data_IF_268770920945
#
_entry.id   IF_268770920945
#
_cell.length_a   1.000
_cell.length_b   1.000
_cell.length_c   1.000
_cell.angle_alpha   90.00
_cell.angle_beta   90.00
_cell.angle_gamma   90.00
#
_symmetry.space_group_name_H-M   'P 1'
#
loop_
_entity.id
_entity.type
_entity.pdbx_description
1 polymer ?
#
# COMPACT_ATOMS: atom_id res chain seq x y z
N UNK A 1 -17.51 9.07 -24.01
CA UNK A 1 -18.69 8.16 -23.94
C UNK A 1 -18.07 6.61 -23.45
N UNK A 2 -17.71 6.16 -24.11
CA UNK A 2 -16.88 4.98 -23.63
C UNK A 2 -16.22 4.84 -22.31
N UNK A 3 -15.86 5.94 -21.61
CA UNK A 3 -14.67 5.69 -20.31
C UNK A 3 -15.98 6.77 -19.01
N UNK A 4 -17.17 7.00 -19.76
CA UNK A 4 -17.72 7.72 -18.60
C UNK A 4 -18.83 6.50 -18.20
N UNK A 5 -19.02 4.94 -18.99
CA UNK A 5 -19.86 4.11 -18.46
C UNK A 5 -19.17 3.12 -17.77
N UNK A 6 -17.88 2.85 -18.07
CA UNK A 6 -17.00 1.80 -17.66
C UNK A 6 -16.23 1.44 -16.22
N UNK A 7 -17.32 0.43 -15.55
CA UNK A 7 -16.66 0.17 -14.47
C UNK A 7 -15.20 0.53 -13.73
N UNK A 8 -15.10 0.68 -12.54
CA UNK A 8 -13.81 1.02 -12.16
C UNK A 8 -13.13 -0.06 -12.41
N UNK A 9 -13.71 -1.45 -12.26
CA UNK A 9 -12.75 -2.70 -11.85
C UNK A 9 -11.77 -2.97 -13.49
N UNK A 10 -12.76 -2.49 -14.42
CA UNK A 10 -12.38 -2.33 -15.98
C UNK A 10 -11.66 -1.56 -16.23
N UNK A 11 -11.87 -0.66 -16.31
CA UNK A 11 -11.48 1.16 -16.45
C UNK A 11 -9.89 1.06 -16.75
N UNK A 12 -9.30 0.57 -16.04
CA UNK A 12 -7.88 0.27 -16.51
C UNK A 12 -7.29 -0.01 -17.89
N UNK A 13 -7.32 -0.96 -18.28
CA UNK A 13 -6.92 -1.29 -20.26
C UNK A 13 -7.27 -0.39 -20.38
N UNK A 14 -8.81 0.50 -20.38
CA UNK A 14 -9.92 1.10 -21.50
C UNK A 14 -8.45 2.36 -21.12
N UNK A 15 -8.44 2.89 -20.04
CA UNK A 15 -7.89 4.01 -20.57
C UNK A 15 -5.98 3.89 -20.33
N UNK A 16 -5.57 2.88 -20.67
CA UNK A 16 -4.18 2.79 -21.25
C UNK A 16 -4.08 2.41 -22.32
N UNK A 17 -5.23 1.30 -23.26
CA UNK A 17 -5.33 1.50 -24.67
C UNK A 17 -5.62 3.28 -25.53
N UNK A 18 -6.60 3.90 -24.61
CA UNK A 18 -7.29 5.00 -25.55
C UNK A 18 -6.13 5.99 -25.02
N UNK A 19 -5.13 6.28 -23.98
CA UNK A 19 -4.15 7.03 -23.67
C UNK A 19 -2.95 6.50 -25.12
N UNK A 20 -2.37 5.06 -25.28
CA UNK A 20 -1.71 4.77 -26.08
C UNK A 20 -2.08 5.07 -27.47
N UNK A 21 -3.30 4.73 -27.99
CA UNK A 21 -3.69 5.55 -29.19
C UNK A 21 -3.22 7.07 -29.76
N UNK A 22 -3.73 7.64 -28.44
CA UNK A 22 -3.58 9.27 -28.55
C UNK A 22 -1.99 9.61 -28.75
N UNK A 23 -1.16 8.27 -27.90
CA UNK A 23 0.36 8.78 -28.88
C UNK A 23 0.86 8.16 -29.78
N UNK A 24 0.12 7.43 -30.34
CA UNK A 24 0.39 6.76 -31.64
C UNK A 24 -0.17 8.17 -32.79
N UNK A 25 -0.59 8.76 -32.47
CA UNK A 25 -0.92 10.24 -33.33
C UNK A 25 0.07 10.95 -32.85
N UNK A 26 0.74 10.77 -32.04
CA UNK A 26 1.60 11.98 -31.92
C UNK A 26 0.96 12.68 -30.82
N UNK A 27 -0.37 12.48 -30.03
CA UNK A 27 -1.02 13.69 -29.06
C UNK A 27 -0.55 13.45 -27.80
N UNK A 28 0.90 13.60 -27.62
CA UNK A 28 1.37 13.17 -26.41
C UNK A 28 0.78 14.01 -24.58
N UNK A 29 0.01 15.65 -24.92
CA UNK A 29 -0.76 15.92 -24.37
C UNK A 29 -1.89 15.71 -24.11
N UNK A 30 -1.97 14.85 -25.13
CA UNK A 30 -4.11 14.37 -24.89
C UNK A 30 -3.63 12.86 -23.77
N UNK A 31 -2.76 12.22 -24.75
CA UNK A 31 -2.23 11.33 -23.95
C UNK A 31 -2.23 11.05 -22.23
N UNK A 32 -1.07 12.56 -21.63
CA UNK A 32 -0.79 12.52 -20.55
C UNK A 32 -2.51 12.85 -19.75
N UNK A 33 -2.99 13.88 -20.43
CA UNK A 33 -4.24 13.99 -20.05
C UNK A 33 -5.34 12.62 -19.59
N UNK A 34 -5.25 11.75 -20.62
CA UNK A 34 -6.19 10.68 -20.64
C UNK A 34 -5.14 10.07 -19.43
N UNK A 35 -4.39 9.84 -18.92
CA UNK A 35 -3.68 8.35 -17.67
C UNK A 35 -3.84 9.55 -16.81
N UNK A 36 -4.26 10.83 -16.68
CA UNK A 36 -4.30 11.83 -15.53
C UNK A 36 -5.54 11.45 -15.12
N UNK A 37 -6.66 11.26 -16.32
CA UNK A 37 -7.79 11.24 -16.20
C UNK A 37 -8.44 9.56 -15.18
N UNK A 38 -7.14 8.68 -15.77
CA UNK A 38 -7.18 7.05 -15.44
C UNK A 38 -7.01 7.18 -13.82
N UNK A 39 -6.01 7.82 -13.25
CA UNK A 39 -5.61 7.82 -11.88
C UNK A 39 -6.34 7.80 -10.66
N UNK A 40 -8.00 8.47 -11.10
CA UNK A 40 -9.03 8.91 -10.88
C UNK A 40 -10.18 7.62 -10.79
N UNK A 41 -10.60 7.35 -12.37
CA UNK A 41 -11.06 6.63 -12.76
C UNK A 41 -11.22 4.91 -12.79
N UNK A 42 -10.00 4.51 -12.28
CA UNK A 42 -9.67 3.10 -12.05
C UNK A 42 -10.02 2.50 -10.34
N UNK A 43 -10.13 1.52 -10.28
CA UNK A 43 -10.35 0.99 -8.80
C UNK A 43 -8.72 1.54 -7.63
N UNK A 44 -9.51 1.72 -6.48
CA UNK A 44 -8.89 1.95 -5.57
C UNK A 44 -7.64 1.32 -5.09
N UNK A 45 -7.58 -0.02 -5.98
CA UNK A 45 -6.56 -1.18 -5.51
C UNK A 45 -5.18 -0.81 -6.87
N UNK A 46 -5.79 -0.25 -7.57
CA UNK A 46 -5.15 -0.29 -9.53
C UNK A 46 -4.71 1.69 -9.13
N UNK A 47 -4.96 2.42 -8.35
CA UNK A 47 -4.41 3.62 -8.76
C UNK A 47 -3.34 3.98 -8.40
N UNK A 48 -2.24 3.62 -7.45
CA UNK A 48 -0.57 3.39 -7.23
C UNK A 48 -0.05 2.96 -8.31
N UNK A 49 -0.70 1.48 -9.25
CA UNK A 49 0.04 1.22 -10.32
C UNK A 49 -0.30 1.88 -11.76
N UNK A 50 -1.85 3.00 -11.80
CA UNK A 50 -2.02 3.38 -12.82
C UNK A 50 -1.04 5.42 -12.57
N UNK A 51 -0.63 5.20 -11.34
CA UNK A 51 0.39 6.67 -10.72
C UNK A 51 1.29 6.58 -11.62
N UNK A 52 2.15 5.14 -11.14
CA UNK A 52 3.50 4.83 -11.77
C UNK A 52 3.67 4.90 -13.20
N UNK A 53 2.30 3.94 -13.77
CA UNK A 53 2.36 3.92 -15.19
C UNK A 53 2.20 5.79 -15.74
N UNK A 54 1.88 6.56 -14.91
CA UNK A 54 1.60 7.36 -15.63
C UNK A 54 3.03 8.42 -15.52
N UNK A 55 3.60 8.25 -14.57
CA UNK A 55 5.04 8.96 -13.98
C UNK A 55 5.64 8.54 -15.65
N UNK A 56 6.11 6.99 -15.65
CA UNK A 56 6.70 6.47 -16.75
C UNK A 56 6.14 6.70 -17.93
N UNK A 57 5.25 7.32 -18.43
CA UNK A 57 4.87 7.98 -19.43
C UNK A 57 5.05 9.94 -19.25
N UNK A 58 4.84 10.04 -18.60
CA UNK A 58 5.26 11.91 -18.52
C UNK A 58 6.81 11.32 -18.44
N UNK A 59 7.64 11.24 -18.05
CA UNK A 59 8.88 11.14 -17.86
C UNK A 59 9.32 11.06 -19.28
N UNK A 60 9.01 9.33 -19.69
CA UNK A 60 9.26 9.44 -21.78
C UNK A 60 8.50 10.53 -22.59
N UNK A 61 7.84 10.96 -22.41
CA UNK A 61 6.79 11.64 -23.26
C UNK A 61 7.45 13.17 -23.24
N UNK A 62 7.39 13.63 -21.75
CA UNK A 62 7.80 15.56 -21.72
C UNK A 62 8.96 15.54 -20.88
N UNK A 63 9.33 14.40 -20.42
CA UNK A 63 10.95 14.51 -19.42
C UNK A 63 10.51 14.46 -17.80
N UNK A 64 11.81 14.10 -17.50
CA UNK A 64 11.71 13.55 -15.95
C UNK A 64 11.46 14.95 -15.35
N UNK A 65 11.74 15.75 -15.29
CA UNK A 65 11.83 16.78 -14.33
C UNK A 65 9.56 17.43 -14.04
N UNK A 66 9.10 17.00 -15.68
CA UNK A 66 7.60 17.18 -15.46
C UNK A 66 7.11 16.33 -14.45
N UNK A 67 7.86 14.83 -13.94
CA UNK A 67 7.16 13.98 -13.20
C UNK A 67 6.73 14.29 -11.69
N UNK A 68 7.48 15.76 -11.67
CA UNK A 68 7.29 15.58 -9.77
C UNK A 68 6.04 16.00 -9.63
N UNK A 69 5.14 17.07 -10.40
CA UNK A 69 3.77 17.42 -10.01
C UNK A 69 3.15 16.45 -10.39
N UNK A 70 3.53 15.18 -11.01
CA UNK A 70 2.63 14.16 -11.03
C UNK A 70 2.88 12.98 -9.65
N UNK A 71 3.92 12.71 -8.93
CA UNK A 71 4.23 12.90 -8.21
C UNK A 71 4.14 13.18 -6.88
N UNK A 72 3.58 13.78 -6.92
CA UNK A 72 3.04 15.24 -5.50
C UNK A 72 1.55 15.20 -5.25
N UNK A 73 0.96 15.15 -6.76
CA UNK A 73 -0.22 14.74 -6.65
C UNK A 73 -0.44 12.94 -6.06
N UNK A 74 0.34 12.49 -6.90
CA UNK A 74 0.07 10.68 -6.20
C UNK A 74 0.03 10.96 -4.83
N UNK A 75 0.93 11.14 -4.30
CA UNK A 75 1.46 11.86 -2.64
C UNK A 75 -0.09 12.01 -2.13
N UNK A 76 -0.42 13.02 -2.40
CA UNK A 76 -1.80 13.28 -1.94
C UNK A 76 -2.94 12.92 -1.96
N UNK A 77 -3.50 12.33 -3.68
CA UNK A 77 -4.07 11.70 -3.35
C UNK A 77 -4.57 10.26 -3.25
N UNK A 78 -3.74 9.31 -2.81
CA UNK A 78 -3.24 7.94 -2.19
C UNK A 78 -3.40 8.05 -0.80
N UNK A 79 -3.98 7.02 -0.19
CA UNK A 79 -3.70 6.65 1.24
C UNK A 79 -2.11 6.31 1.55
N UNK A 80 -1.54 6.26 2.90
CA UNK A 80 -0.71 6.40 3.73
C UNK A 80 0.63 5.20 2.55
N UNK A 81 -0.10 4.16 2.35
CA UNK A 81 0.69 2.91 2.29
C UNK A 81 1.25 3.56 0.25
N UNK A 82 0.32 3.50 -0.22
CA UNK A 82 0.64 4.41 -1.46
C UNK A 82 1.51 5.52 -1.75
N UNK A 83 1.07 6.52 -0.54
CA UNK A 83 2.39 7.81 -0.26
C UNK A 83 3.26 7.41 0.12
N UNK A 84 3.42 6.47 0.88
CA UNK A 84 4.91 6.13 1.55
C UNK A 84 5.62 5.36 0.50
N UNK A 85 4.79 4.50 -0.29
CA UNK A 85 5.75 3.87 -1.51
C UNK A 85 5.97 4.62 -2.94
N UNK A 86 5.06 5.85 -2.87
CA UNK A 86 5.46 6.21 -3.85
C UNK A 86 6.45 7.70 -3.67
N UNK A 87 6.51 8.32 -2.51
CA UNK A 87 7.63 9.15 -1.84
C UNK A 87 8.95 8.48 -1.92
N UNK A 88 8.94 7.05 -1.51
CA UNK A 88 10.17 6.41 -1.63
C UNK A 88 10.42 6.35 -2.99
N UNK A 89 9.77 6.16 -4.08
CA UNK A 89 10.59 6.36 -5.37
C UNK A 89 10.57 7.65 -6.15
N UNK A 90 9.98 8.53 -5.50
CA UNK A 90 10.44 9.81 -6.06
C UNK A 90 11.35 10.34 -5.59
N UNK A 91 11.75 10.07 -4.04
CA UNK A 91 13.29 9.84 -3.92
C UNK A 91 14.62 9.82 -4.24
N UNK A 92 14.31 8.38 -5.17
CA UNK A 92 14.83 7.98 -6.58
C UNK A 92 15.53 8.92 -7.39
N UNK A 93 13.87 9.27 -7.95
CA UNK A 93 14.34 9.97 -9.08
C UNK A 93 14.65 11.39 -8.45
N UNK A 94 14.77 11.94 -7.64
CA UNK A 94 15.30 13.47 -7.36
C UNK A 94 16.88 12.94 -7.53
N UNK A 95 17.12 12.13 -6.54
CA UNK A 95 18.70 11.68 -6.38
C UNK A 95 19.51 11.46 -8.05
N UNK A 96 18.29 10.75 -8.68
CA UNK A 96 19.05 10.90 -9.99
C UNK A 96 19.52 11.80 -11.02
N UNK A 97 18.72 13.06 -10.80
CA UNK A 97 18.79 14.41 -10.71
C UNK A 97 19.54 15.07 -9.89
N UNK A 98 20.01 14.36 -8.92
CA UNK A 98 21.14 15.44 -8.24
C UNK A 98 20.38 16.02 -6.90
N UNK A 99 19.92 16.06 -6.58
CA UNK A 99 18.48 16.54 -5.82
C UNK A 99 18.76 16.41 -4.58
N UNK A 100 19.76 16.03 -3.52
CA UNK A 100 20.60 15.36 -2.48
C UNK A 100 19.03 15.72 -1.40
N UNK A 101 19.01 17.01 -0.94
CA UNK A 101 18.00 17.36 0.17
C UNK A 101 16.60 16.86 -0.37
N UNK A 102 16.32 17.09 -1.65
CA UNK A 102 14.74 16.83 -1.68
C UNK A 102 14.59 15.00 -1.37
N UNK A 103 15.55 14.45 -1.93
CA UNK A 103 15.48 12.99 -1.78
C UNK A 103 15.62 12.61 -0.38
N UNK A 104 16.72 13.07 0.19
CA UNK A 104 16.02 13.34 2.13
C UNK A 104 14.99 13.15 2.57
N UNK A 105 14.37 14.32 2.28
CA UNK A 105 13.17 15.21 2.96
C UNK A 105 11.40 13.81 2.36
N UNK A 106 12.04 13.44 1.20
CA UNK A 106 10.85 13.01 0.59
C UNK A 106 11.40 11.63 1.54
N UNK A 107 12.37 10.60 1.62
CA UNK A 107 12.93 9.80 2.07
C UNK A 107 11.92 9.86 3.84
N UNK A 108 12.58 11.01 4.22
CA UNK A 108 12.14 11.11 5.94
C UNK A 108 10.15 11.16 5.70
N UNK A 109 10.12 11.64 4.84
CA UNK A 109 8.47 11.81 5.05
C UNK A 109 7.85 10.42 4.62
N UNK A 110 8.46 9.43 3.96
CA UNK A 110 7.90 8.06 3.78
C UNK A 110 7.89 7.50 4.52
N UNK A 111 9.17 7.55 5.55
CA UNK A 111 9.92 6.71 6.96
C UNK A 111 8.61 6.87 7.96
N UNK A 112 7.55 8.55 7.99
CA UNK A 112 6.66 8.47 9.07
C UNK A 112 5.53 7.16 8.91
N UNK A 113 5.21 6.86 8.25
CA UNK A 113 4.14 5.58 7.30
C UNK A 113 4.85 4.79 7.87
N UNK A 114 6.02 3.96 7.52
CA UNK A 114 6.44 2.99 7.42
C UNK A 114 7.56 2.04 9.04
N UNK A 115 6.56 1.36 9.72
CA UNK A 115 6.51 0.95 10.34
C UNK A 115 7.72 -0.24 10.39
N UNK A 116 9.62 0.20 11.35
CA UNK A 116 10.71 -0.45 10.96
C UNK A 116 10.47 -1.86 11.34
N UNK A 117 9.43 -2.30 11.95
CA UNK A 117 9.49 -3.80 11.97
C UNK A 117 8.25 -4.77 10.87
N UNK A 118 7.66 -3.89 10.10
CA UNK A 118 6.69 -4.24 9.26
C UNK A 118 7.16 -3.72 7.63
N UNK A 119 8.03 -3.01 8.04
CA UNK A 119 8.32 -2.19 6.51
C UNK A 119 9.71 -1.78 6.36
N UNK A 120 10.54 -2.64 6.56
CA UNK A 120 11.98 -2.90 6.68
C UNK A 120 12.80 -1.84 5.48
N UNK A 121 12.13 -1.82 4.22
CA UNK A 121 12.54 -1.38 3.29
C UNK A 121 12.83 0.11 2.95
N UNK A 122 11.91 0.57 3.56
CA UNK A 122 11.99 2.28 3.26
C UNK A 122 13.10 2.54 4.61
N UNK A 123 13.54 1.96 5.31
CA UNK A 123 14.37 2.34 6.35
C UNK A 123 15.51 1.92 5.57
N UNK A 124 15.78 0.78 5.48
CA UNK A 124 16.95 0.30 4.10
C UNK A 124 17.62 1.30 3.04
N UNK A 125 16.45 1.85 2.85
CA UNK A 125 17.12 2.88 1.56
C UNK A 125 17.26 3.68 1.87
N UNK A 126 16.90 4.52 3.33
CA UNK A 126 17.18 6.00 3.90
C UNK A 126 18.57 5.76 4.34
N UNK A 127 18.44 5.07 4.95
CA UNK A 127 20.38 4.14 5.78
C UNK A 127 21.11 4.26 4.71
N UNK A 128 20.57 3.87 3.26
CA UNK A 128 21.86 3.34 2.80
C UNK A 128 22.22 4.97 1.88
N UNK A 129 21.17 5.83 1.58
CA UNK A 129 20.88 6.92 1.51
C UNK A 129 22.09 8.06 2.13
N UNK A 130 21.50 7.89 3.26
CA UNK A 130 22.79 8.48 4.68
C UNK A 130 23.92 8.27 4.46
N UNK A 131 24.01 6.99 4.52
CA UNK A 131 25.53 6.39 4.26
C UNK A 131 26.27 6.90 2.77
N UNK A 132 25.93 7.24 1.88
CA UNK A 132 26.38 7.39 0.55
C UNK A 132 26.72 9.29 0.85
N UNK A 133 25.14 9.75 0.74
CA UNK A 133 24.97 10.90 0.41
C UNK A 133 25.07 11.83 1.79
N UNK A 134 25.19 11.12 2.87
CA UNK A 134 24.86 11.99 4.26
C UNK A 134 25.92 12.71 5.19
N UNK A 135 25.66 12.96 6.46
CA UNK A 135 26.96 13.62 7.06
C UNK A 135 26.38 13.06 8.60
N UNK A 136 27.26 12.89 9.39
CA UNK A 136 27.27 12.17 10.90
C UNK A 136 26.09 12.72 11.37
N UNK A 137 25.60 14.28 11.42
CA UNK A 137 24.12 14.83 11.67
C UNK A 137 23.17 14.50 11.22
N UNK A 138 23.29 14.33 10.16
CA UNK A 138 21.77 14.06 9.30
C UNK A 138 21.75 11.99 9.51
N UNK A 139 22.61 11.41 9.19
CA UNK A 139 22.44 10.21 10.28
C UNK A 139 21.69 9.73 11.46
N UNK A 140 22.54 10.78 12.66
CA UNK A 140 21.78 10.71 13.55
C UNK A 140 20.25 11.36 14.24
N UNK A 141 19.88 11.78 12.83
CA UNK A 141 18.72 12.58 12.68
C UNK A 141 17.63 11.43 12.26
N UNK A 142 18.13 10.38 11.55
CA UNK A 142 17.54 9.69 11.11
C UNK A 142 17.39 7.90 11.84
N UNK A 143 18.55 8.37 12.59
CA UNK A 143 18.03 7.05 13.45
C UNK A 143 17.14 7.71 14.81
N UNK A 144 17.02 8.70 15.02
CA UNK A 144 16.39 9.45 16.14
C UNK A 144 14.75 9.28 15.75
N UNK A 145 14.66 10.04 14.52
CA UNK A 145 13.42 9.45 13.42
C UNK A 145 12.98 8.20 13.45
N UNK A 146 13.58 7.11 13.14
CA UNK A 146 13.45 5.61 13.69
C UNK A 146 12.87 5.41 14.62
N UNK A 147 13.66 5.80 15.36
CA UNK A 147 13.40 5.49 17.11
C UNK A 147 11.90 5.90 17.45
N UNK A 148 11.47 7.33 17.38
CA UNK A 148 10.27 8.05 17.46
C UNK A 148 8.80 7.33 16.81
N UNK A 149 9.13 6.88 15.47
CA UNK A 149 8.07 5.99 14.59
C UNK A 149 8.25 4.70 15.43
N UNK A 150 9.36 4.06 15.58
CA UNK A 150 9.37 2.51 16.71
C UNK A 150 8.14 2.47 17.54
N UNK A 151 9.29 3.83 18.81
CA UNK A 151 7.93 3.79 19.81
C UNK A 151 6.24 4.45 19.41
N UNK A 152 5.69 5.09 18.51
CA UNK A 152 4.58 5.25 17.76
C UNK A 152 4.19 4.03 17.64
N UNK A 153 4.35 3.26 16.42
CA UNK A 153 4.33 1.71 16.47
C UNK A 153 3.99 0.95 17.21
N UNK A 154 4.66 0.85 18.55
CA UNK A 154 4.40 -0.05 19.60
C UNK A 154 3.62 0.47 20.32
N UNK A 155 3.14 1.59 20.89
CA UNK A 155 1.87 2.23 21.61
C UNK A 155 0.60 2.30 20.77
N UNK A 156 0.56 2.25 19.42
CA UNK A 156 -0.69 1.72 18.77
C UNK A 156 -1.40 0.47 18.70
N UNK A 157 -0.45 -0.34 18.35
CA UNK A 157 -0.39 -1.52 18.70
C UNK A 157 -0.80 -1.85 20.10
N UNK A 158 0.05 -1.68 20.92
CA UNK A 158 -0.53 -1.99 22.62
C UNK A 158 -2.23 -2.01 22.93
N UNK A 159 -2.26 -0.46 22.25
CA UNK A 159 -3.30 0.36 22.17
C UNK A 159 -4.55 -0.62 21.47
N UNK A 160 -4.72 -1.19 20.39
CA UNK A 160 -5.26 -2.01 19.81
C UNK A 160 -5.33 -2.85 20.57
N UNK A 161 -4.76 -4.23 20.65
CA UNK A 161 -4.34 -5.09 21.56
C UNK A 161 -5.18 -5.00 22.99
N UNK A 162 -5.07 -4.18 23.68
CA UNK A 162 -5.93 -3.30 24.96
C UNK A 162 -7.75 -3.62 24.75
N UNK A 163 -8.43 -2.64 23.23
CA UNK A 163 -9.14 -2.46 22.68
C UNK A 163 -9.73 -4.15 22.07
N UNK A 164 -9.29 -4.58 21.68
CA UNK A 164 -9.31 -6.03 21.30
C UNK A 164 -9.67 -6.92 22.32
N UNK A 165 -9.05 -7.18 23.62
CA UNK A 165 -9.18 -7.89 24.64
C UNK A 165 -10.52 -7.35 25.66
N UNK A 166 -11.14 -5.80 24.87
CA UNK A 166 -11.87 -5.66 25.83
C UNK A 166 -13.53 -5.70 24.85
N UNK A 167 -13.22 -6.09 23.79
CA UNK A 167 -14.78 -7.17 23.39
C UNK A 167 -15.00 -8.15 23.50
N UNK A 168 -16.28 -8.10 24.25
CA UNK A 168 -16.70 -9.51 24.67
C UNK A 168 -16.40 -10.89 23.38
N UNK A 169 -15.93 -11.88 23.72
CA UNK A 169 -15.83 -12.85 23.16
C UNK A 169 -16.84 -13.15 22.90
N UNK A 170 -17.67 -13.11 21.72
CA UNK A 170 -18.75 -13.85 21.41
C UNK A 170 -18.39 -15.83 21.27
N UNK A 171 -18.84 -16.47 22.41
CA UNK A 171 -18.55 -17.26 22.38
C UNK A 171 -19.55 -18.42 21.66
N UNK A 172 -19.21 -18.73 20.19
CA UNK A 172 -19.98 -19.68 19.74
C UNK A 172 -19.82 -20.86 20.99
N UNK A 173 -20.88 -21.02 21.25
CA UNK A 173 -20.87 -22.25 22.34
C UNK A 173 -21.16 -23.42 20.92
N UNK A 174 -20.43 -24.63 20.49
CA UNK A 174 -20.79 -25.51 19.89
C UNK A 174 -22.24 -25.97 20.43
N UNK A 175 -23.16 -25.90 19.24
CA UNK A 175 -24.17 -26.89 19.57
C UNK A 175 -23.87 -27.94 19.12
N UNK A 176 -23.39 -29.17 20.45
CA UNK A 176 -23.63 -30.63 20.10
C UNK A 176 -25.00 -30.61 20.41
N UNK A 177 -25.64 -31.18 18.79
CA UNK A 177 -26.99 -32.01 18.06
C UNK A 177 -26.43 -33.35 18.76
N UNK A 178 -27.13 -33.50 20.01
CA UNK A 178 -27.08 -34.86 20.85
C UNK A 178 -28.26 -35.88 19.96
N UNK A 179 -29.10 -35.38 18.72
CA UNK A 179 -30.00 -36.18 18.25
C UNK A 179 -29.26 -37.19 17.45
N UNK A 180 -27.86 -37.32 17.31
CA UNK A 180 -27.48 -38.59 15.81
C UNK A 180 -26.53 -39.50 16.96
N UNK A 181 -26.33 -39.57 18.32
CA UNK A 181 -26.16 -40.88 19.12
C UNK A 181 -26.65 -42.12 18.69
N UNK A 182 -25.87 -42.74 18.06
CA UNK A 182 -26.53 -43.93 17.38
C UNK A 182 -25.95 -44.83 18.28
N UNK A 183 -26.99 -45.58 18.71
CA UNK A 183 -26.87 -46.65 19.87
C UNK A 183 -25.30 -47.38 19.66
N UNK A 184 -25.40 -47.71 21.07
CA UNK A 184 -23.46 -48.58 21.06
C UNK A 184 -23.95 -49.76 20.55
N UNK A 185 -23.15 -50.69 20.06
CA UNK A 185 -23.39 -51.80 19.16
C UNK A 185 -23.32 -53.18 20.35
N UNK A 186 -22.69 -52.64 21.27
CA UNK A 186 -22.13 -53.74 22.08
C UNK A 186 -23.33 -53.81 23.88
N UNK A 187 -24.21 -53.03 23.49
CA UNK A 187 -25.14 -53.33 24.28
C UNK A 187 -25.82 -54.57 24.34
N UNK A 188 -25.05 -55.41 25.14
CA UNK A 188 -25.88 -57.17 25.43
C UNK A 188 -26.93 -57.08 26.54
N UNK A 189 -28.11 -57.28 25.51
CA UNK A 189 -29.63 -57.65 26.25
C UNK A 189 -29.28 -59.06 27.25
N UNK A 190 -29.11 -58.81 28.82
CA UNK A 190 -29.59 -59.62 29.37
C UNK A 190 -30.89 -60.06 29.71
N UNK A 191 -31.55 -61.16 28.73
CA UNK A 191 -32.99 -61.36 29.51
C UNK A 191 -33.23 -62.05 30.47
N UNK A 192 -34.29 -61.17 31.62
CA UNK A 192 -34.46 -61.54 33.02
C UNK A 192 -35.61 -63.11 33.16
N UNK A 193 -35.17 -64.14 32.19
CA UNK A 193 -35.63 -65.31 32.89
C UNK A 193 -34.84 -66.13 32.74
N UNK A 194 -35.02 -66.35 34.43
CA UNK A 194 -34.15 -67.51 35.03
C UNK A 194 -34.16 -67.12 36.61
N UNK A 195 -35.60 -66.72 37.25
CA UNK A 195 -35.83 -67.25 38.63
C UNK A 195 -37.28 -67.61 38.69
#
# INVERSE_FOLDING_TARGET
QALDGCPSEYAKPVFVAYGQLEETYGLARRALRVYERATRGVANADRLEMYRFYIAKTAELVGVAHTRAVYERGISELGDMGAMQLSAEYAQTELQLGEVDRARALLAYAAQFADPRTDPRVWQQWHDFEVQHGSEDSFKEMLRVKRSVQARATDARHLAEVELSKQPVKSKKPVVDLSTATANPDEVAIDDDDL
#
